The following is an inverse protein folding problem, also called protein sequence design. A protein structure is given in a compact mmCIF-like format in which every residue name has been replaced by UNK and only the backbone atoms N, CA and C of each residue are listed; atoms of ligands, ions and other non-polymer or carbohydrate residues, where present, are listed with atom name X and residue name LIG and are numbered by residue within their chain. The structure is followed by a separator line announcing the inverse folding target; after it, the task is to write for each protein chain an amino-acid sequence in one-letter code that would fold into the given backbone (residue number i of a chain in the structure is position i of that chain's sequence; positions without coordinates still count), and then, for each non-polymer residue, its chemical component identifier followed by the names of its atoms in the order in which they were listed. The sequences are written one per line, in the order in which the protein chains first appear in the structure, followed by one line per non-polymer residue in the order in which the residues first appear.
data_IF_663182973001
#
_entry.id   IF_663182973001
#
_cell.length_a   1.000
_cell.length_b   1.000
_cell.length_c   1.000
_cell.angle_alpha   90.00
_cell.angle_beta   90.00
_cell.angle_gamma   90.00
#
_symmetry.space_group_name_H-M   'P 1'
#
loop_
_entity.id
_entity.type
_entity.pdbx_description
1 polymer ?
#
# COMPACT_ATOMS: atom_id res chain seq x y z
N UNK A 1 10.01 58.76 0.80
CA UNK A 1 10.16 57.77 -0.33
C UNK A 1 10.39 56.15 0.69
N UNK A 2 11.62 56.52 1.48
CA UNK A 2 12.53 54.83 1.99
C UNK A 2 11.65 54.77 2.99
N UNK A 3 10.87 55.17 4.03
CA UNK A 3 9.83 55.16 4.90
C UNK A 3 8.74 54.13 4.45
N UNK A 4 7.90 54.60 3.44
CA UNK A 4 6.96 54.26 3.05
C UNK A 4 6.59 53.25 2.22
N UNK A 5 8.50 52.57 1.58
CA UNK A 5 8.52 51.01 1.20
C UNK A 5 8.71 50.18 2.41
N UNK A 6 9.48 50.82 3.31
CA UNK A 6 9.58 49.76 4.90
C UNK A 6 8.32 49.25 5.20
N UNK A 7 7.39 50.10 5.36
CA UNK A 7 5.96 50.10 5.95
C UNK A 7 5.35 48.94 5.27
N UNK A 8 5.61 49.16 3.47
CA UNK A 8 5.15 47.94 2.62
C UNK A 8 5.80 46.80 2.66
N UNK A 9 6.84 46.78 2.53
CA UNK A 9 7.64 45.34 3.18
C UNK A 9 7.36 44.48 4.17
N UNK A 10 6.99 45.49 5.32
CA UNK A 10 6.36 44.25 6.84
C UNK A 10 5.52 43.99 6.57
N UNK A 11 4.33 44.83 5.93
CA UNK A 11 3.47 44.05 5.82
C UNK A 11 3.07 43.05 4.74
N UNK A 12 4.12 42.54 4.29
CA UNK A 12 4.13 41.81 2.80
C UNK A 12 4.31 40.33 3.37
N UNK A 13 5.80 40.94 4.04
CA UNK A 13 6.76 39.34 5.14
C UNK A 13 6.56 39.53 6.60
N UNK A 14 5.68 38.38 7.14
CA UNK A 14 5.62 37.70 8.39
C UNK A 14 7.29 37.64 9.41
N UNK A 15 7.90 37.10 8.09
CA UNK A 15 9.49 36.85 8.99
C UNK A 15 10.45 37.86 9.25
N UNK A 16 10.01 39.45 8.69
CA UNK A 16 10.95 40.50 8.66
C UNK A 16 9.87 41.36 9.72
N UNK A 17 8.71 41.29 10.38
CA UNK A 17 7.94 42.24 11.23
C UNK A 17 9.01 41.40 12.73
N UNK A 18 9.17 39.93 12.86
CA UNK A 18 9.09 39.08 13.79
C UNK A 18 10.61 39.19 14.24
N UNK A 19 11.55 39.81 13.09
CA UNK A 19 12.93 40.35 13.16
C UNK A 19 13.36 41.86 13.71
N UNK A 20 12.25 42.31 13.59
CA UNK A 20 12.06 43.73 14.17
C UNK A 20 12.04 43.72 15.86
N UNK A 21 11.43 42.86 16.34
CA UNK A 21 10.39 42.73 17.93
C UNK A 21 11.86 41.86 18.31
N UNK A 22 12.41 40.94 18.03
CA UNK A 22 13.56 40.57 18.82
C UNK A 22 14.86 40.97 19.20
N UNK A 23 14.73 42.28 19.19
CA UNK A 23 16.13 43.47 19.67
C UNK A 23 15.47 43.91 20.88
N UNK A 24 16.36 43.59 22.30
CA UNK A 24 16.24 44.07 23.13
C UNK A 24 16.07 44.93 24.16
N UNK A 25 15.93 46.62 23.61
CA UNK A 25 16.42 47.65 23.72
C UNK A 25 16.12 48.85 22.97
N UNK A 26 14.49 48.86 22.71
CA UNK A 26 13.97 50.11 22.14
C UNK A 26 13.24 50.03 22.97
N UNK A 27 12.25 50.92 23.84
CA UNK A 27 10.88 51.50 24.17
C UNK A 27 10.26 51.07 22.88
N UNK A 28 9.33 50.12 23.32
CA UNK A 28 8.43 49.63 22.47
C UNK A 28 7.38 50.88 22.12
N UNK A 29 7.19 51.24 21.28
CA UNK A 29 6.20 52.15 20.59
C UNK A 29 4.97 52.14 20.10
N UNK A 30 3.81 52.35 20.18
CA UNK A 30 2.68 51.70 20.00
C UNK A 30 2.42 51.27 18.51
N UNK A 31 2.86 51.64 18.19
CA UNK A 31 2.68 51.86 16.35
C UNK A 31 3.07 50.60 15.64
N UNK A 32 4.04 50.12 16.43
CA UNK A 32 4.94 48.56 16.04
C UNK A 32 3.92 47.48 16.05
N UNK A 33 2.87 47.16 16.91
CA UNK A 33 2.46 46.65 17.25
C UNK A 33 0.93 46.02 16.39
N UNK A 34 0.61 47.28 16.07
CA UNK A 34 -0.54 47.62 14.90
C UNK A 34 -0.08 47.01 13.54
N UNK A 35 1.15 47.32 13.40
CA UNK A 35 1.68 46.47 11.95
C UNK A 35 1.54 44.82 12.20
N UNK A 36 2.15 44.30 13.21
CA UNK A 36 1.88 42.82 13.38
C UNK A 36 0.81 42.31 13.09
N UNK A 37 -0.47 43.03 13.99
CA UNK A 37 -1.76 42.70 14.35
C UNK A 37 -2.60 42.59 13.05
N UNK A 38 -2.14 43.96 11.99
CA UNK A 38 -2.57 44.27 10.77
C UNK A 38 -2.05 42.99 9.88
N UNK A 39 -0.74 42.75 10.26
CA UNK A 39 -0.42 41.33 8.94
C UNK A 39 -0.75 40.15 9.91
N UNK A 40 -0.79 39.69 10.61
CA UNK A 40 -1.38 38.97 10.77
C UNK A 40 -2.84 38.52 10.94
N UNK A 41 -3.84 39.21 10.72
CA UNK A 41 -5.23 39.43 10.24
C UNK A 41 -4.49 39.75 8.84
N UNK A 42 -4.34 40.00 8.25
CA UNK A 42 -4.50 40.11 6.35
C UNK A 42 -4.23 38.87 6.25
N UNK A 43 -2.97 38.35 6.67
CA UNK A 43 -2.61 36.53 6.30
C UNK A 43 -3.50 35.42 6.77
N UNK A 44 -4.56 35.54 8.10
CA UNK A 44 -5.61 34.97 8.39
C UNK A 44 -6.25 35.52 7.55
N UNK A 45 -6.81 36.23 7.15
CA UNK A 45 -8.12 36.73 6.15
C UNK A 45 -8.04 36.18 4.37
N UNK A 46 -6.37 36.34 4.40
CA UNK A 46 -5.85 35.47 3.22
C UNK A 46 -6.49 34.40 3.12
N UNK A 47 -6.19 33.63 4.01
CA UNK A 47 -6.29 32.22 4.19
C UNK A 47 -7.57 31.69 4.33
N UNK A 48 -8.32 32.45 4.98
CA UNK A 48 -10.08 31.94 5.00
C UNK A 48 -10.64 32.40 3.80
N UNK A 49 -9.85 33.56 3.08
CA UNK A 49 -10.81 33.67 1.84
C UNK A 49 -10.44 32.67 0.42
N UNK A 50 -9.15 32.51 0.65
CA UNK A 50 -8.44 31.16 0.17
C UNK A 50 -9.34 29.81 0.27
N UNK A 51 -9.82 29.43 1.10
CA UNK A 51 -10.63 28.09 1.81
C UNK A 51 -11.91 28.26 1.37
N UNK A 52 -12.23 29.87 0.45
CA UNK A 52 -13.75 29.60 1.04
C UNK A 52 -14.37 29.71 -1.03
N UNK A 53 -13.25 30.23 -1.86
CA UNK A 53 -13.32 29.97 -3.29
C UNK A 53 -12.96 28.83 -4.49
N UNK A 54 -13.77 27.97 -4.77
CA UNK A 54 -13.70 26.90 -5.76
C UNK A 54 -14.64 25.78 -5.62
N UNK A 55 -15.44 25.51 -4.51
CA UNK A 55 -16.69 24.33 -4.68
C UNK A 55 -17.68 24.52 -6.15
N UNK A 56 -17.31 24.28 -7.44
CA UNK A 56 -17.87 24.48 -8.52
C UNK A 56 -19.30 23.50 -7.93
N UNK A 57 -20.72 23.59 -8.07
CA UNK A 57 -21.20 22.37 -7.89
C UNK A 57 -21.50 21.13 -9.36
N UNK A 58 -20.30 20.51 -8.90
CA UNK A 58 -20.50 19.69 -10.20
C UNK A 58 -21.47 18.91 -9.58
N UNK A 59 -22.76 18.78 -10.54
CA UNK A 59 -23.83 17.88 -10.30
C UNK A 59 -22.19 16.55 -11.02
N UNK A 60 -22.07 15.95 -10.40
CA UNK A 60 -21.52 14.74 -10.87
C UNK A 60 -22.50 13.87 -9.96
N UNK A 61 -22.93 12.91 -11.00
CA UNK A 61 -23.74 11.85 -10.57
C UNK A 61 -22.57 11.24 -10.09
N UNK A 62 -22.33 10.93 -8.59
CA UNK A 62 -21.48 10.51 -7.95
C UNK A 62 -22.62 9.01 -7.96
N UNK A 63 -22.18 8.35 -8.59
CA UNK A 63 -22.23 6.90 -8.05
C UNK A 63 -20.87 6.69 -7.25
N UNK A 64 -21.59 7.22 -5.72
CA UNK A 64 -20.58 7.12 -4.84
C UNK A 64 -20.06 5.52 -4.76
N UNK A 65 -18.81 5.58 -4.61
CA UNK A 65 -18.54 4.30 -4.68
C UNK A 65 -18.80 3.19 -3.60
N UNK A 66 -19.39 2.94 -3.13
CA UNK A 66 -19.95 2.06 -2.09
C UNK A 66 -19.57 0.62 -2.42
N UNK A 67 -18.25 0.10 -1.02
CA UNK A 67 -17.41 -0.76 -0.88
C UNK A 67 -18.72 -1.53 -0.09
N UNK A 68 -18.67 -2.96 -0.61
CA UNK A 68 -19.08 -4.27 -0.14
C UNK A 68 -17.97 -5.01 0.98
N UNK A 69 -16.92 -4.00 1.56
CA UNK A 69 -15.94 -4.64 2.50
C UNK A 69 -16.59 -4.97 4.10
N UNK A 70 -16.35 -5.31 5.03
CA UNK A 70 -16.46 -5.36 6.16
C UNK A 70 -15.57 -4.47 7.15
N UNK A 71 -16.04 -3.96 8.28
CA UNK A 71 -15.80 -2.82 8.94
C UNK A 71 -14.51 -3.06 9.45
N UNK A 72 -13.40 -2.69 9.60
CA UNK A 72 -12.16 -2.85 10.67
C UNK A 72 -12.61 -2.88 12.13
N UNK A 73 -12.64 -4.48 12.41
CA UNK A 73 -12.78 -4.85 13.77
C UNK A 73 -12.17 -4.75 14.92
N UNK A 74 -10.46 -4.53 14.76
CA UNK A 74 -9.83 -4.44 15.23
C UNK A 74 -9.06 -3.06 15.88
N UNK A 75 -9.46 -1.95 15.01
CA UNK A 75 -9.23 -0.51 15.35
C UNK A 75 -9.46 0.39 16.63
N UNK A 76 -10.43 -0.78 17.10
CA UNK A 76 -10.09 -0.24 18.92
C UNK A 76 -8.97 -0.82 19.80
N UNK A 77 -9.02 -1.73 19.64
CA UNK A 77 -7.80 -2.68 20.22
C UNK A 77 -6.48 -2.45 19.74
N UNK A 78 -6.03 -1.76 18.97
CA UNK A 78 -4.71 -1.30 18.54
C UNK A 78 -4.38 -0.08 18.17
N UNK A 79 -4.76 1.19 18.99
CA UNK A 79 -5.36 2.43 18.61
C UNK A 79 -4.03 3.44 18.09
N UNK A 80 -2.95 2.47 18.68
CA UNK A 80 -1.47 3.76 18.42
C UNK A 80 -1.19 3.05 17.21
N UNK A 81 -1.54 1.58 16.24
CA UNK A 81 -0.88 1.04 15.23
C UNK A 81 -1.88 1.39 13.85
N UNK A 82 -1.24 1.02 12.75
CA UNK A 82 -1.80 1.02 11.47
C UNK A 82 -2.61 -0.40 11.35
N UNK A 83 -4.01 0.17 11.47
CA UNK A 83 -4.75 -0.97 10.93
C UNK A 83 -6.06 -1.27 10.12
N UNK A 84 -6.35 -2.30 9.50
CA UNK A 84 -7.47 -2.03 8.45
C UNK A 84 -7.73 -3.22 8.12
N UNK A 85 -8.86 -3.98 6.99
CA UNK A 85 -8.98 -4.34 6.26
C UNK A 85 -8.43 -4.93 5.02
N UNK A 86 -7.97 -6.13 4.51
CA UNK A 86 -7.48 -6.33 3.16
C UNK A 86 -8.86 -7.35 2.61
N UNK A 87 -9.03 -6.87 1.56
CA UNK A 87 -10.15 -7.80 1.00
C UNK A 87 -9.40 -7.88 -0.62
N UNK A 88 -8.99 -9.60 -0.61
CA UNK A 88 -9.18 -9.37 -2.01
C UNK A 88 -8.87 -10.99 -2.49
N UNK A 89 -7.52 -11.06 -3.14
CA UNK A 89 -7.20 -12.74 -3.76
C UNK A 89 -5.48 -12.22 -3.52
N UNK A 90 -5.12 -13.48 -3.10
CA UNK A 90 -3.67 -13.53 -2.67
C UNK A 90 -3.33 -15.02 -3.72
N UNK A 91 -2.59 -15.07 -4.70
CA UNK A 91 -2.37 -16.20 -5.71
C UNK A 91 -0.96 -16.61 -5.78
N UNK A 92 -0.45 -17.86 -5.81
CA UNK A 92 0.81 -18.34 -5.85
C UNK A 92 0.62 -18.12 -7.40
N UNK A 93 1.97 -17.38 -7.80
CA UNK A 93 2.38 -17.59 -9.81
C UNK A 93 3.28 -18.41 -9.49
N UNK A 94 3.55 -19.70 -9.99
CA UNK A 94 4.78 -20.50 -9.96
C UNK A 94 5.65 -19.79 -11.74
N UNK A 95 6.58 -20.15 -10.81
CA UNK A 95 7.83 -18.99 -11.69
C UNK A 95 8.90 -20.43 -11.51
N UNK A 96 9.76 -20.46 -12.86
CA UNK A 96 10.74 -20.93 -12.55
C UNK A 96 11.83 -20.55 -11.22
N UNK A 97 12.91 -21.10 -10.63
CA UNK A 97 13.88 -21.17 -10.17
C UNK A 97 15.06 -20.23 -10.67
N UNK A 98 15.49 -20.11 -11.96
CA UNK A 98 16.07 -19.78 -12.84
C UNK A 98 15.90 -18.28 -13.21
N UNK A 99 14.52 -18.01 -13.50
CA UNK A 99 13.84 -16.50 -13.51
C UNK A 99 13.96 -16.15 -12.05
N UNK A 100 13.24 -16.50 -11.21
CA UNK A 100 13.96 -15.90 -9.85
C UNK A 100 14.92 -15.36 -9.23
N UNK A 101 15.94 -16.56 -9.75
CA UNK A 101 17.64 -16.05 -9.87
C UNK A 101 17.64 -14.57 -10.58
N UNK A 102 17.16 -14.55 -11.60
CA UNK A 102 17.45 -13.68 -13.08
C UNK A 102 16.49 -12.21 -12.22
N UNK A 103 15.85 -12.69 -11.89
CA UNK A 103 15.10 -11.18 -11.12
C UNK A 103 15.27 -10.75 -9.90
N UNK A 104 15.59 -11.38 -9.01
CA UNK A 104 15.38 -11.00 -7.51
C UNK A 104 16.95 -10.76 -7.36
N UNK A 105 17.37 -9.64 -6.47
CA UNK A 105 18.64 -9.00 -6.38
C UNK A 105 19.42 -10.16 -5.80
N UNK A 106 20.78 -10.47 -6.12
CA UNK A 106 21.48 -11.83 -6.22
C UNK A 106 22.22 -12.12 -4.93
N UNK A 107 22.45 -10.73 -4.09
CA UNK A 107 22.33 -10.58 -2.72
C UNK A 107 21.51 -11.37 -1.83
N UNK A 108 19.89 -11.79 -2.28
CA UNK A 108 19.15 -12.29 -1.56
C UNK A 108 19.16 -13.70 -1.59
N UNK A 109 19.39 -14.48 -1.08
CA UNK A 109 19.43 -16.23 -1.14
C UNK A 109 17.60 -15.97 -0.95
N UNK A 110 17.57 -17.79 -1.79
CA UNK A 110 15.89 -18.33 -1.33
C UNK A 110 16.22 -19.49 -0.81
N UNK A 111 15.23 -19.01 0.18
CA UNK A 111 15.34 -20.37 1.24
C UNK A 111 14.53 -21.30 0.69
N UNK A 112 14.93 -22.46 -0.42
CA UNK A 112 13.91 -23.21 -0.71
C UNK A 112 13.59 -24.26 -0.02
N UNK A 113 14.09 -24.53 1.37
CA UNK A 113 13.65 -25.80 2.57
C UNK A 113 12.47 -25.01 3.28
N UNK A 114 12.08 -23.48 3.46
CA UNK A 114 11.28 -23.40 3.99
C UNK A 114 10.04 -22.97 3.81
N UNK A 115 10.19 -22.95 1.51
CA UNK A 115 8.81 -23.17 0.74
C UNK A 115 8.74 -24.58 0.89
N UNK A 116 9.48 -25.44 0.63
CA UNK A 116 9.13 -26.82 0.44
C UNK A 116 9.15 -27.70 1.94
N UNK A 117 9.02 -27.13 2.94
CA UNK A 117 8.37 -27.54 4.04
C UNK A 117 7.01 -27.13 4.44
N UNK A 118 6.57 -26.60 3.76
CA UNK A 118 5.00 -25.66 3.46
C UNK A 118 4.65 -26.70 2.25
N UNK A 119 5.11 -26.57 1.42
CA UNK A 119 4.76 -27.28 -0.23
C UNK A 119 5.39 -28.63 -0.38
N UNK A 120 5.66 -29.48 0.20
CA UNK A 120 6.37 -30.52 -0.23
C UNK A 120 6.22 -30.99 -1.69
N UNK A 121 4.90 -31.05 -2.40
CA UNK A 121 4.64 -31.21 -3.44
C UNK A 121 5.13 -29.96 -4.99
N UNK A 122 5.66 -28.87 -4.36
CA UNK A 122 5.45 -27.82 -4.72
C UNK A 122 6.54 -28.01 -6.14
N UNK A 123 6.32 -28.02 -7.26
CA UNK A 123 6.62 -28.62 -8.61
C UNK A 123 8.57 -28.15 -8.40
N UNK A 124 9.33 -29.22 -8.79
CA UNK A 124 10.98 -29.28 -8.90
C UNK A 124 11.43 -28.00 -9.97
N UNK A 125 12.29 -26.86 -9.29
CA UNK A 125 12.83 -25.67 -10.12
C UNK A 125 11.48 -24.95 -10.43
N UNK A 126 10.67 -25.22 -9.45
CA UNK A 126 9.57 -24.26 -9.21
C UNK A 126 10.06 -23.20 -7.63
N UNK A 127 9.61 -21.53 -8.32
CA UNK A 127 9.47 -20.91 -6.89
C UNK A 127 7.89 -20.20 -7.18
N UNK A 128 7.62 -20.17 -5.73
CA UNK A 128 6.31 -19.37 -5.23
C UNK A 128 6.56 -18.15 -5.46
N UNK A 129 6.25 -17.43 -6.11
CA UNK A 129 5.88 -16.10 -6.05
C UNK A 129 4.57 -16.02 -5.93
N UNK A 130 4.56 -14.30 -5.41
CA UNK A 130 2.99 -14.72 -5.06
C UNK A 130 2.32 -13.00 -5.30
N UNK A 131 1.44 -13.36 -5.57
CA UNK A 131 0.17 -11.58 -6.18
C UNK A 131 -0.24 -11.71 -5.31
N UNK A 132 -0.67 -10.43 -4.70
CA UNK A 132 -1.62 -10.01 -3.93
C UNK A 132 -2.54 -8.73 -4.78
N UNK A 133 -3.67 -8.86 -4.95
CA UNK A 133 -4.69 -8.05 -5.98
C UNK A 133 -5.55 -7.59 -4.48
N UNK A 134 -5.52 -6.70 -4.09
CA UNK A 134 -6.10 -6.29 -2.55
C UNK A 134 -7.28 -4.77 -2.70
N UNK A 135 -8.52 -4.60 -2.10
CA UNK A 135 -8.97 -3.40 -1.46
C UNK A 135 -8.48 -3.34 -0.21
N UNK A 136 -8.10 -2.23 0.35
CA UNK A 136 -7.77 -2.04 1.85
C UNK A 136 -8.50 -0.53 2.15
N UNK A 137 -9.40 -1.52 3.09
CA UNK A 137 -10.50 -0.70 3.90
C UNK A 137 -10.63 -0.01 5.34
N UNK A 138 -10.86 0.30 5.59
CA UNK A 138 -10.87 1.11 6.94
C UNK A 138 -9.73 1.42 7.63
N UNK A 139 -8.98 1.45 6.82
CA UNK A 139 -7.54 1.57 7.08
C UNK A 139 -7.30 3.14 8.21
N UNK A 140 -6.98 2.88 9.53
CA UNK A 140 -6.63 3.83 10.37
C UNK A 140 -4.91 3.50 10.67
N UNK A 141 -4.23 5.17 10.69
CA UNK A 141 -2.97 5.10 10.58
C UNK A 141 -2.73 6.29 11.79
N UNK A 142 -2.03 6.26 12.87
CA UNK A 142 -1.75 7.57 13.34
C UNK A 142 -2.84 8.59 13.89
N UNK A 143 -4.06 8.08 14.36
CA UNK A 143 -5.17 8.85 14.55
C UNK A 143 -6.05 9.34 13.19
N UNK A 144 -6.00 8.99 11.81
CA UNK A 144 -6.40 9.37 10.77
C UNK A 144 -6.92 8.33 10.15
N UNK A 145 -8.18 8.37 10.26
CA UNK A 145 -8.76 7.67 8.33
C UNK A 145 -8.07 7.60 7.42
N UNK A 146 -7.49 6.48 6.66
CA UNK A 146 -6.71 6.65 5.04
C UNK A 146 -8.13 6.38 4.41
N UNK A 147 -8.38 7.30 2.98
CA UNK A 147 -9.50 6.97 2.34
C UNK A 147 -9.32 5.44 1.53
N UNK A 148 -10.36 4.63 1.73
CA UNK A 148 -10.35 3.35 0.96
C UNK A 148 -9.67 3.02 0.08
N UNK A 149 -8.45 2.61 -0.24
CA UNK A 149 -7.67 2.06 -1.84
C UNK A 149 -7.41 0.64 -2.12
N UNK A 150 -6.94 0.17 -3.48
CA UNK A 150 -6.56 -0.61 -4.03
C UNK A 150 -5.02 -0.56 -4.36
N UNK A 151 -4.72 -1.85 -3.97
CA UNK A 151 -3.45 -2.26 -4.41
C UNK A 151 -2.88 -3.54 -5.27
N UNK A 152 -1.76 -3.58 -5.92
CA UNK A 152 -1.34 -5.22 -6.55
C UNK A 152 -0.07 -4.93 -6.57
N UNK A 153 0.20 -6.40 -6.58
CA UNK A 153 1.86 -6.49 -6.82
C UNK A 153 1.97 -7.82 -6.91
N UNK A 154 3.29 -8.49 -7.36
CA UNK A 154 4.03 -9.64 -7.13
C UNK A 154 5.20 -9.91 -6.26
N UNK A 155 5.32 -10.39 -5.35
CA UNK A 155 6.03 -10.44 -4.06
C UNK A 155 7.03 -11.77 -4.21
N UNK A 156 8.11 -11.39 -4.08
CA UNK A 156 8.75 -12.83 -4.01
C UNK A 156 9.35 -13.49 -2.93
N UNK A 157 8.38 -13.78 -2.08
CA UNK A 157 8.95 -14.42 -0.31
C UNK A 157 10.29 -15.43 -0.37
N UNK A 158 10.32 -15.52 0.71
CA UNK A 158 11.02 -16.78 1.77
C UNK A 158 12.86 -16.43 1.16
N UNK A 159 13.15 -15.17 1.52
CA UNK A 159 14.22 -14.69 0.56
C UNK A 159 15.02 -14.64 2.52
N UNK A 160 16.28 -14.57 2.18
CA UNK A 160 17.38 -14.50 3.47
C UNK A 160 17.79 -13.58 3.21
N UNK A 161 17.45 -12.06 3.75
CA UNK A 161 17.70 -10.82 4.04
C UNK A 161 18.63 -10.80 5.05
N UNK A 162 19.16 -11.62 5.82
CA UNK A 162 19.65 -11.64 7.11
C UNK A 162 20.92 -12.58 7.35
N UNK A 163 21.05 -13.09 5.72
CA UNK A 163 22.38 -14.14 5.91
C UNK A 163 22.57 -15.17 7.06
N UNK A 164 21.37 -15.78 7.42
CA UNK A 164 21.24 -17.12 8.72
C UNK A 164 20.47 -17.45 8.26
N UNK A 165 19.98 -17.64 7.11
CA UNK A 165 19.73 -19.17 6.54
C UNK A 165 17.97 -19.88 7.06
N UNK A 166 17.54 -18.47 7.85
CA UNK A 166 16.27 -19.26 8.46
C UNK A 166 15.32 -18.05 8.23
N UNK A 167 15.67 -17.35 8.67
CA UNK A 167 14.54 -15.51 8.47
C UNK A 167 14.37 -15.57 7.28
N UNK A 168 12.77 -16.02 7.21
CA UNK A 168 12.09 -15.50 5.93
C UNK A 168 11.12 -13.96 5.53
N UNK A 169 12.05 -13.49 4.81
CA UNK A 169 11.18 -11.87 4.53
C UNK A 169 10.78 -12.48 2.77
N UNK A 170 9.82 -11.52 2.77
CA UNK A 170 9.43 -11.01 1.23
C UNK A 170 9.72 -9.75 0.29
N UNK A 171 10.25 -10.10 -0.82
CA UNK A 171 10.78 -9.22 -1.38
C UNK A 171 9.73 -7.95 -2.03
N UNK A 172 9.39 -7.00 -2.22
CA UNK A 172 8.33 -6.08 -2.79
C UNK A 172 8.67 -5.13 -4.02
N UNK A 173 9.16 -5.07 -4.98
CA UNK A 173 9.91 -4.41 -5.59
C UNK A 173 9.00 -3.33 -5.94
N UNK A 174 7.95 -3.60 -6.47
CA UNK A 174 7.13 -2.88 -7.15
C UNK A 174 5.57 -3.21 -6.89
N UNK A 175 4.75 -1.97 -7.09
CA UNK A 175 3.49 -2.25 -7.05
C UNK A 175 2.46 -1.04 -7.40
N UNK A 176 1.57 -1.37 -7.78
CA UNK A 176 0.32 -0.38 -8.46
C UNK A 176 -0.49 0.04 -7.65
N UNK A 177 -0.52 0.91 -7.20
CA UNK A 177 -1.65 1.50 -5.98
C UNK A 177 -2.57 2.43 -6.33
N UNK A 178 -3.93 2.60 -5.93
CA UNK A 178 -5.29 3.95 -6.45
C UNK A 178 -4.20 5.36 -6.13
N UNK A 179 -4.51 5.97 -7.98
CA UNK A 179 -3.84 7.75 -7.48
C UNK A 179 -5.07 8.51 -6.83
N UNK A 180 -4.13 9.19 -5.96
CA UNK A 180 -4.72 10.25 -5.55
C UNK A 180 -4.97 9.71 -4.22
N UNK A 181 -4.28 8.77 -3.82
CA UNK A 181 -4.11 7.88 -2.21
C UNK A 181 -2.56 8.75 -1.48
N UNK A 182 -1.74 9.72 -1.55
CA UNK A 182 -0.76 10.07 -1.49
C UNK A 182 -0.02 9.73 0.32
N UNK A 183 -0.57 9.55 1.28
CA UNK A 183 -0.34 9.01 2.29
C UNK A 183 0.11 7.26 2.16
N UNK A 184 -0.31 6.58 1.07
CA UNK A 184 -0.81 5.02 0.81
C UNK A 184 0.70 5.25 0.45
N UNK A 185 0.81 5.96 -0.89
CA UNK A 185 1.41 6.03 -1.95
C UNK A 185 2.84 6.19 -1.30
N UNK A 186 3.08 7.14 -0.53
CA UNK A 186 4.25 7.36 0.33
C UNK A 186 4.51 6.69 1.39
N UNK A 187 3.93 6.15 1.98
CA UNK A 187 3.89 4.87 2.95
C UNK A 187 4.79 3.93 2.30
N UNK A 188 4.04 3.08 0.91
CA UNK A 188 4.67 2.36 0.35
C UNK A 188 6.02 2.78 -0.50
N UNK A 189 6.25 3.64 -0.83
CA UNK A 189 7.83 4.16 -1.65
C UNK A 189 8.74 4.73 -0.22
N UNK A 190 8.29 4.39 1.05
CA UNK A 190 9.49 4.87 2.36
C UNK A 190 10.34 3.71 2.46
N UNK A 191 9.86 1.99 2.17
CA UNK A 191 10.33 1.23 1.93
C UNK A 191 11.28 0.71 0.71
N UNK A 192 10.95 1.69 0.13
CA UNK A 192 12.15 1.64 -1.27
C UNK A 192 11.16 1.06 -2.44
N UNK A 193 10.09 0.68 -2.43
CA UNK A 193 9.18 0.03 -3.37
C UNK A 193 8.86 0.78 -4.37
N UNK A 194 9.17 0.72 -5.60
CA UNK A 194 8.85 1.05 -6.69
C UNK A 194 6.96 1.19 -7.28
N UNK A 195 6.39 2.61 -6.52
CA UNK A 195 5.01 2.63 -6.90
C UNK A 195 4.21 3.16 -7.77
N UNK A 196 3.25 2.76 -8.61
CA UNK A 196 2.43 3.38 -9.49
C UNK A 196 1.33 4.02 -9.12
N UNK A 197 1.14 4.60 -9.07
CA UNK A 197 -0.06 5.32 -8.66
C UNK A 197 -1.09 4.82 -10.35
N UNK A 198 -2.25 4.40 -9.80
CA UNK A 198 -3.35 3.74 -11.04
C UNK A 198 -4.56 4.14 -10.44
N UNK A 199 -4.80 3.59 -12.03
CA UNK A 199 -6.25 2.82 -11.97
C UNK A 199 -6.79 1.28 -12.19
N UNK A 200 -8.17 1.21 -11.12
CA UNK A 200 -8.92 0.32 -10.34
C UNK A 200 -9.95 0.07 -11.62
N UNK A 201 -10.12 -1.43 -11.99
CA UNK A 201 -11.41 -2.06 -12.01
C UNK A 201 -11.68 -3.14 -11.51
N UNK A 202 -12.57 -3.23 -10.60
CA UNK A 202 -13.35 -2.18 -10.24
C UNK A 202 -12.59 -1.62 -9.04
N UNK A 203 -13.14 0.21 -9.27
CA UNK A 203 -12.29 0.91 -8.51
C UNK A 203 -12.44 0.28 -7.29
N UNK A 204 -13.20 0.45 -6.47
CA UNK A 204 -13.86 0.03 -4.74
C UNK A 204 -14.09 -0.95 -4.17
N UNK A 205 -13.68 -2.36 -5.15
CA UNK A 205 -14.27 -3.85 -4.76
C UNK A 205 -12.97 -4.65 -4.78
N UNK A 206 -12.94 -5.66 -4.37
CA UNK A 206 -11.43 -6.31 -4.39
C UNK A 206 -11.68 -7.05 -5.63
N UNK A 207 -12.64 -7.35 -6.55
CA UNK A 207 -12.80 -7.97 -7.69
C UNK A 207 -14.20 -7.82 -8.15
N UNK A 208 -15.10 -7.94 -9.24
CA UNK A 208 -16.75 -8.54 -9.72
C UNK A 208 -16.62 -9.47 -10.34
N UNK A 209 -17.43 -9.39 -10.17
CA UNK A 209 -18.46 -11.13 -10.91
C UNK A 209 -18.07 -10.35 -13.23
N UNK A 210 -17.79 -11.37 -13.98
CA UNK A 210 -17.15 -11.52 -15.56
C UNK A 210 -18.87 -11.49 -15.39
N UNK A 211 -19.75 -10.74 -16.34
CA UNK A 211 -21.17 -10.85 -17.08
C UNK A 211 -20.41 -11.73 -17.82
N UNK A 212 -21.79 -12.82 -17.64
CA UNK A 212 -21.91 -13.93 -19.37
C UNK A 212 -20.98 -15.09 -19.32
N UNK A 213 -19.93 -15.01 -18.35
CA UNK A 213 -18.83 -15.67 -18.35
C UNK A 213 -19.60 -17.49 -18.68
N UNK A 214 -18.79 -18.07 -18.52
CA UNK A 214 -18.95 -19.52 -19.17
C UNK A 214 -19.27 -19.88 -17.29
N UNK A 215 -18.39 -19.49 -16.68
CA UNK A 215 -18.40 -20.04 -14.85
C UNK A 215 -18.77 -18.59 -14.25
N UNK A 216 -20.27 -18.56 -13.81
CA UNK A 216 -21.09 -17.70 -13.14
C UNK A 216 -19.57 -17.20 -11.51
N UNK A 217 -18.84 -18.05 -11.18
CA UNK A 217 -18.24 -17.49 -10.36
C UNK A 217 -16.60 -16.75 -10.49
N UNK A 218 -16.60 -16.79 -11.88
CA UNK A 218 -15.79 -16.20 -12.90
C UNK A 218 -15.34 -14.18 -12.31
N UNK A 219 -14.44 -13.91 -11.76
CA UNK A 219 -14.12 -12.82 -11.29
C UNK A 219 -13.12 -12.07 -11.81
N UNK A 220 -13.29 -10.77 -12.17
CA UNK A 220 -11.80 -10.13 -12.98
C UNK A 220 -11.67 -8.73 -11.49
N UNK A 221 -10.50 -8.36 -11.52
CA UNK A 221 -9.80 -7.54 -10.92
C UNK A 221 -8.77 -7.04 -12.37
N UNK A 222 -8.43 -5.64 -11.83
CA UNK A 222 -7.21 -5.22 -13.38
C UNK A 222 -6.98 -3.81 -12.69
N UNK A 223 -5.36 -3.28 -12.50
CA UNK A 223 -4.99 -2.21 -12.31
C UNK A 223 -3.68 -1.67 -13.61
N UNK A 224 -4.16 -0.53 -13.95
CA UNK A 224 -3.22 0.32 -14.87
C UNK A 224 -2.62 1.84 -14.42
N UNK A 225 -1.17 1.90 -14.90
CA UNK A 225 -0.92 2.82 -14.20
C UNK A 225 -1.22 3.89 -15.00
N UNK A 226 -1.07 4.99 -14.17
CA UNK A 226 -1.61 7.05 -14.69
C UNK A 226 -0.60 6.86 -15.69
N UNK A 227 0.57 6.42 -15.28
CA UNK A 227 1.56 6.66 -16.69
C UNK A 227 1.18 5.58 -17.54
N UNK A 228 0.87 6.10 -18.57
CA UNK A 228 0.30 5.35 -20.06
C UNK A 228 1.57 4.27 -20.57
N UNK A 229 1.55 2.71 -20.19
CA UNK A 229 2.62 1.49 -20.78
C UNK A 229 3.55 1.22 -19.21
N UNK A 230 3.87 2.14 -18.57
CA UNK A 230 4.27 1.73 -17.56
C UNK A 230 4.20 0.60 -16.39
N UNK A 231 3.36 0.64 -16.49
CA UNK A 231 2.78 -0.88 -15.64
C UNK A 231 1.14 -1.11 -15.49
N UNK A 232 0.84 -2.37 -15.43
CA UNK A 232 -0.25 -2.90 -15.53
C UNK A 232 -0.43 -4.54 -15.08
N UNK A 233 -1.69 -4.49 -14.39
CA UNK A 233 -1.77 -6.31 -13.45
C UNK A 233 -3.58 -6.58 -13.99
N UNK A 234 -3.74 -7.47 -14.64
CA UNK A 234 -5.28 -8.12 -14.54
C UNK A 234 -4.89 -9.61 -14.53
N UNK A 235 -6.13 -9.77 -13.65
CA UNK A 235 -6.70 -11.53 -13.29
C UNK A 235 -8.03 -12.03 -13.98
N UNK A 236 -8.46 -12.68 -14.11
CA UNK A 236 -9.49 -13.37 -14.08
C UNK A 236 -9.59 -15.01 -13.47
N UNK A 237 -10.28 -15.14 -12.43
CA UNK A 237 -10.00 -15.87 -11.20
C UNK A 237 -11.63 -16.31 -10.96
N UNK A 238 -11.73 -17.94 -11.18
CA UNK A 238 -12.64 -18.88 -11.24
C UNK A 238 -12.93 -19.59 -9.39
N UNK A 239 -13.92 -19.68 -8.84
CA UNK A 239 -13.94 -20.54 -7.85
C UNK A 239 -13.80 -22.00 -8.05
N UNK A 240 -13.31 -22.83 -7.16
CA UNK A 240 -12.73 -24.28 -6.99
C UNK A 240 -13.30 -24.66 -5.52
N UNK A 241 -13.65 -25.84 -6.04
CA UNK A 241 -14.08 -26.89 -4.46
C UNK A 241 -12.34 -27.30 -3.81
N UNK A 242 -11.41 -27.30 -4.33
CA UNK A 242 -10.33 -28.27 -3.76
C UNK A 242 -9.35 -26.88 -3.36
N UNK A 243 -8.60 -26.93 -2.51
CA UNK A 243 -7.39 -26.54 -2.12
C UNK A 243 -6.42 -27.12 -2.27
N UNK A 244 -5.24 -25.88 -3.75
CA UNK A 244 -4.60 -27.02 -3.98
C UNK A 244 -3.35 -26.62 -3.19
N UNK A 245 -3.43 -25.26 -2.45
CA UNK A 245 -1.70 -24.62 -1.64
C UNK A 245 -2.54 -24.78 0.11
N UNK A 246 -1.70 -25.80 1.05
CA UNK A 246 -2.16 -25.35 2.18
C UNK A 246 -2.31 -23.57 2.95
N UNK A 247 -4.08 -23.76 3.34
CA UNK A 247 -3.91 -22.48 4.18
C UNK A 247 -2.90 -22.15 5.12
N UNK A 248 -2.09 -22.81 5.93
CA UNK A 248 -0.86 -22.52 6.05
C UNK A 248 -0.05 -21.97 5.57
N UNK A 249 0.36 -22.34 4.06
CA UNK A 249 1.23 -21.08 3.51
C UNK A 249 0.87 -20.03 3.04
N UNK A 250 -0.75 -20.16 2.98
CA UNK A 250 -1.17 -18.18 2.89
C UNK A 250 -1.03 -17.46 4.48
N UNK A 251 -0.95 -18.34 5.60
CA UNK A 251 -0.74 -17.42 6.97
C UNK A 251 0.65 -17.42 6.73
N UNK A 252 2.06 -17.97 6.65
CA UNK A 252 3.08 -17.65 6.21
C UNK A 252 3.43 -16.81 5.47
N UNK A 253 3.07 -16.79 4.05
CA UNK A 253 3.58 -15.95 3.25
C UNK A 253 3.18 -14.68 3.29
N UNK A 254 1.65 -14.52 3.59
CA UNK A 254 1.27 -13.31 3.93
C UNK A 254 2.04 -12.18 4.85
N UNK A 255 2.28 -13.28 6.08
CA UNK A 255 2.86 -12.23 7.62
C UNK A 255 4.31 -12.63 7.45
N UNK A 256 5.28 -12.85 6.69
CA UNK A 256 6.66 -12.61 6.21
C UNK A 256 7.30 -11.03 6.32
N UNK A 257 8.00 -10.91 6.70
CA UNK A 257 8.34 -8.97 7.15
C UNK A 257 8.54 -8.64 5.52
N UNK A 258 7.90 -7.26 5.16
CA UNK A 258 7.93 -6.86 3.91
C UNK A 258 9.24 -5.95 3.56
N UNK A 259 10.11 -6.10 2.25
CA UNK A 259 11.44 -5.26 2.04
C UNK A 259 11.12 -4.68 0.58
N UNK A 260 11.91 -3.76 0.01
CA UNK A 260 12.24 -3.23 -0.98
C UNK A 260 13.62 -3.05 -1.11
N UNK A 261 14.13 -2.59 -0.35
CA UNK A 261 15.75 -1.91 -0.62
C UNK A 261 16.49 -2.59 0.70
N UNK A 262 15.64 -3.30 1.13
CA UNK A 262 16.79 -4.18 2.34
C UNK A 262 17.12 -3.06 3.59
N UNK A 263 16.68 -2.09 3.85
CA UNK A 263 17.09 -0.98 4.48
C UNK A 263 15.76 -1.14 5.59
N UNK A 264 14.82 -0.83 5.52
CA UNK A 264 13.76 -1.00 6.36
C UNK A 264 12.54 -2.07 6.12
N UNK A 265 11.83 -2.46 6.81
CA UNK A 265 10.97 -3.71 6.54
C UNK A 265 9.93 -3.08 7.42
N UNK A 266 8.69 -3.45 6.80
CA UNK A 266 7.18 -3.39 6.74
C UNK A 266 6.83 -4.74 7.53
N UNK A 267 5.91 -5.29 8.48
CA UNK A 267 5.69 -6.18 9.41
C UNK A 267 4.08 -5.98 9.45
N UNK A 268 3.47 -6.19 8.24
CA UNK A 268 1.98 -5.93 8.01
C UNK A 268 1.67 -7.59 8.49
N UNK A 269 1.40 -7.98 9.39
CA UNK A 269 0.79 -9.15 10.19
C UNK A 269 -1.19 -9.16 9.93
N UNK A 270 -1.60 -9.70 9.44
CA UNK A 270 -2.82 -10.18 8.48
C UNK A 270 -3.16 -11.23 9.98
N UNK A 271 -4.31 -10.97 10.52
CA UNK A 271 -4.89 -12.06 11.17
C UNK A 271 -6.09 -12.48 10.97
N UNK A 272 -6.24 -13.95 10.91
CA UNK A 272 -6.82 -15.03 10.09
C UNK A 272 -8.18 -15.64 11.10
N UNK A 273 -8.23 -14.69 12.26
CA UNK A 273 -9.32 -15.70 13.36
C UNK A 273 -10.21 -14.25 13.64
N UNK A 274 -10.58 -13.72 12.80
CA UNK A 274 -11.51 -11.99 12.90
C UNK A 274 -12.60 -12.71 11.99
N UNK A 275 -14.06 -11.66 13.20
CA UNK A 275 -14.91 -11.64 12.56
C UNK A 275 -15.31 -11.26 10.79
N UNK A 276 -13.95 -10.40 10.15
CA UNK A 276 -13.86 -10.40 9.52
C UNK A 276 -13.43 -11.27 7.92
N UNK A 277 -12.91 -12.50 8.45
CA UNK A 277 -12.32 -13.93 8.20
C UNK A 277 -13.26 -14.14 8.04
N UNK A 278 -14.87 -14.56 7.13
CA UNK A 278 -15.80 -14.96 7.44
C UNK A 278 -15.86 -16.50 6.50
N UNK A 279 -15.54 -16.27 4.89
CA UNK A 279 -15.34 -16.69 4.16
C UNK A 279 -13.75 -16.78 3.78
N UNK A 280 -13.23 -18.15 3.20
CA UNK A 280 -11.99 -18.49 2.70
C UNK A 280 -12.63 -19.12 1.03
N UNK A 281 -11.90 -18.50 0.39
CA UNK A 281 -12.96 -18.81 -1.28
C UNK A 281 -10.91 -19.26 -1.79
N UNK A 282 -11.07 -20.81 -2.30
CA UNK A 282 -9.71 -21.66 -3.44
C UNK A 282 -10.56 -21.03 -4.56
N UNK A 283 -9.34 -20.79 -5.47
CA UNK A 283 -9.57 -19.78 -6.57
C UNK A 283 -8.60 -20.21 -7.52
N UNK A 284 -8.74 -19.96 -9.26
CA UNK A 284 -7.98 -20.96 -10.62
C UNK A 284 -8.62 -20.24 -11.39
N UNK A 285 -6.91 -19.60 -11.74
CA UNK A 285 -7.14 -18.81 -12.94
C UNK A 285 -5.92 -18.38 -13.52
N UNK A 286 -6.04 -16.91 -14.55
CA UNK A 286 -4.90 -16.08 -15.13
C UNK A 286 -4.73 -14.86 -14.33
N UNK A 287 -3.02 -14.85 -15.00
CA UNK A 287 -2.83 -13.77 -14.16
C UNK A 287 -2.08 -12.96 -15.54
N UNK A 288 -1.65 -11.61 -15.55
CA UNK A 288 -1.32 -11.17 -16.52
C UNK A 288 -0.46 -9.73 -16.03
N UNK A 289 0.33 -9.73 -16.19
CA UNK A 289 1.40 -8.59 -15.35
C UNK A 289 2.59 -7.99 -16.44
N UNK A 290 2.57 -6.97 -16.37
CA UNK A 290 3.33 -5.62 -16.97
C UNK A 290 4.18 -4.45 -15.83
N UNK A 291 4.48 -5.41 -15.05
CA UNK A 291 5.52 -4.77 -13.77
C UNK A 291 6.88 -5.11 -13.68
N UNK A 292 7.75 -4.29 -12.97
CA UNK A 292 8.93 -4.78 -12.60
C UNK A 292 8.92 -5.70 -11.46
N UNK A 293 9.94 -6.26 -11.41
CA UNK A 293 10.90 -6.71 -11.94
C UNK A 293 10.83 -7.54 -13.58
N UNK A 294 9.67 -7.86 -13.71
CA UNK A 294 9.83 -8.12 -15.00
C UNK A 294 9.78 -7.31 -16.17
N UNK A 295 10.89 -7.14 -17.04
CA UNK A 295 11.36 -6.43 -18.09
C UNK A 295 10.16 -6.71 -19.27
N UNK A 296 9.31 -7.50 -19.67
CA UNK A 296 8.25 -7.86 -20.51
C UNK A 296 6.81 -8.24 -20.24
N UNK A 297 5.53 -8.16 -20.55
CA UNK A 297 4.12 -8.33 -20.41
C UNK A 297 4.49 -10.42 -19.99
N UNK A 298 4.23 -11.15 -18.66
CA UNK A 298 3.85 -12.10 -18.79
C UNK A 298 2.14 -12.59 -18.49
N UNK A 299 2.34 -13.55 -18.41
CA UNK A 299 1.13 -14.50 -18.41
C UNK A 299 1.18 -16.09 -18.24
N UNK A 300 0.46 -15.65 -16.82
CA UNK A 300 0.30 -16.85 -16.49
C UNK A 300 -0.99 -17.53 -16.50
N UNK A 301 -1.03 -18.86 -17.08
CA UNK A 301 -2.28 -19.65 -16.51
C UNK A 301 -2.28 -20.63 -15.48
N UNK A 302 -3.18 -20.96 -15.09
CA UNK A 302 -3.40 -22.04 -14.17
C UNK A 302 -2.63 -21.93 -12.52
N UNK A 303 -3.18 -20.39 -11.85
CA UNK A 303 -2.36 -19.58 -11.09
C UNK A 303 -3.98 -20.38 -9.66
N UNK A 304 -3.06 -20.43 -8.91
CA UNK A 304 -3.76 -20.90 -7.70
C UNK A 304 -3.97 -19.96 -6.40
N UNK A 305 -4.79 -19.38 -5.99
CA UNK A 305 -4.85 -19.28 -4.53
C UNK A 305 -6.49 -19.14 -3.57
N UNK A 306 -6.03 -17.81 -2.43
CA UNK A 306 -7.39 -17.67 -1.84
C UNK A 306 -8.09 -16.50 -2.16
N UNK A 307 -9.22 -16.44 -2.16
CA UNK A 307 -9.97 -15.15 -2.12
C UNK A 307 -10.61 -14.89 -0.31
N UNK A 308 -10.09 -13.94 0.07
CA UNK A 308 -10.35 -14.12 1.45
C UNK A 308 -9.94 -12.56 2.22
N UNK A 309 -10.87 -11.47 3.06
CA UNK A 309 -10.89 -10.54 3.74
C UNK A 309 -10.48 -11.05 5.43
N UNK A 310 -9.11 -10.17 5.65
CA UNK A 310 -8.17 -10.13 6.67
C UNK A 310 -8.10 -8.86 7.13
N UNK A 311 -8.63 -9.09 9.04
CA UNK A 311 -7.81 -7.78 9.29
C UNK A 311 -6.45 -7.65 9.57
N UNK A 312 -5.63 -6.70 9.70
CA UNK A 312 -4.14 -6.64 10.05
C UNK A 312 -3.54 -5.48 10.67
N UNK A 313 -2.59 -6.04 11.55
CA UNK A 313 -1.58 -4.74 12.42
C UNK A 313 -0.33 -4.64 11.65
N UNK A 314 -0.18 -3.58 11.10
CA UNK A 314 1.12 -2.74 10.23
C UNK A 314 2.06 -2.19 11.71
N UNK A 315 3.19 -2.60 11.48
CA UNK A 315 4.21 -1.97 12.36
C UNK A 315 4.87 -1.53 11.60
N UNK A 316 5.21 -0.35 11.12
CA UNK A 316 6.11 0.80 10.17
C UNK A 316 7.15 1.30 10.70
N UNK A 317 8.20 1.27 9.45
CA UNK A 317 9.35 1.44 9.97
C UNK A 317 11.03 0.68 10.93
N UNK A 318 10.52 -0.66 10.95
CA UNK A 318 11.37 -1.52 11.67
C UNK A 318 12.62 -1.73 11.07
N UNK A 319 13.88 -1.82 11.75
CA UNK A 319 15.20 -1.97 11.45
C UNK A 319 14.65 -3.71 11.13
N UNK A 320 14.80 -3.98 9.28
CA UNK A 320 14.90 -5.39 9.09
C UNK A 320 15.76 -6.29 10.26
N UNK A 321 17.11 -6.27 10.40
CA UNK A 321 17.30 -7.29 11.80
C UNK A 321 17.08 -7.26 13.26
N UNK A 322 16.08 -6.50 13.35
CA UNK A 322 14.47 -7.04 14.45
C UNK A 322 13.93 -8.49 14.04
N UNK A 323 13.86 -9.09 12.91
CA UNK A 323 12.87 -9.58 12.30
C UNK A 323 13.94 -11.21 12.25
N UNK A 324 15.03 -10.59 13.45
CA UNK A 324 16.28 -12.29 12.89
C UNK A 324 15.30 -13.24 13.75
N UNK A 325 14.87 -14.41 13.71
CA UNK A 325 14.09 -15.70 13.82
C UNK A 325 12.91 -15.47 14.28
N UNK A 326 12.45 -14.28 13.19
CA UNK A 326 11.01 -14.11 12.87
C UNK A 326 10.25 -15.50 12.31
N UNK A 327 8.90 -15.99 12.81
CA UNK A 327 8.67 -17.23 12.56
C UNK A 327 8.76 -18.40 12.61
N UNK A 328 10.04 -18.61 13.27
CA UNK A 328 10.82 -20.28 13.64
C UNK A 328 10.42 -20.16 14.49
N UNK A 329 8.80 -20.51 15.36
CA UNK A 329 8.04 -21.11 16.22
C UNK A 329 7.54 -21.85 15.64
#
# INVERSE_FOLDING_TARGET
MLSTCLDLALVCHPVLAFITMSRPKRQLHDSRLQYFLASFIAVLALRYASTSYFSFPNEFITDVCQTHDLPNPIASLYPNNATGTLNGTVAVIPISLKLAREIIPPQYRILEHAYRQLLPDFPEDMYPAVLQALHDHEVQAFGYLIPDFSRTGIEFPFLDLLGDNITSFKWAPSMLMTAGHEIALKGAMDYGTNVFASTFDPPCDAYRSVPRSRDSSTTHFSAKSSEAGAASISTLFSSINQEIFPFEFFKNVTNQPTFADGKTCDNMIRLFDTNVTTSIEPVTGTVKAKIAPFTEEKEWASVYGLRMDTAFIENNYLPCENFRGYGTQ
#
